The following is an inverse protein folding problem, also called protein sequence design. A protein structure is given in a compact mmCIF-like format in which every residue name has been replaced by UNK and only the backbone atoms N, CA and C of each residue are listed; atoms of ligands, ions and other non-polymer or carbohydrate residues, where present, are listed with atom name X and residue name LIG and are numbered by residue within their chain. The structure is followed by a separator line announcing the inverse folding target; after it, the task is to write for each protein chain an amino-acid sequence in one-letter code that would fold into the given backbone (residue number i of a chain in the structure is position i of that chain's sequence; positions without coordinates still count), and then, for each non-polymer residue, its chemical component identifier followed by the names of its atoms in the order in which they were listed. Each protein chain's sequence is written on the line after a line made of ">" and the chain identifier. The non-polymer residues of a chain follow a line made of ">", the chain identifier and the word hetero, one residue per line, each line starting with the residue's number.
data_IF_853845549537
#
_entry.id   IF_853845549537
#
_cell.length_a   1.000
_cell.length_b   1.000
_cell.length_c   1.000
_cell.angle_alpha   90.00
_cell.angle_beta   90.00
_cell.angle_gamma   90.00
#
_symmetry.space_group_name_H-M   'P 1'
#
loop_
_entity.id
_entity.type
_entity.pdbx_description
1 polymer ?
#
# COMPACT_ATOMS: atom_id res chain seq x y z
N UNK A 1 18.82 -8.72 9.55
CA UNK A 1 19.14 -9.76 8.91
C UNK A 1 18.02 -10.14 8.19
N UNK A 2 16.86 -10.51 9.50
CA UNK A 2 15.08 -11.00 9.01
C UNK A 2 13.85 -10.50 8.19
N UNK A 3 13.83 -9.05 8.74
CA UNK A 3 12.77 -8.30 7.85
C UNK A 3 12.61 -8.53 6.21
N UNK A 4 13.80 -8.20 5.69
CA UNK A 4 13.82 -8.15 4.11
C UNK A 4 13.43 -9.40 3.34
N UNK A 5 14.16 -10.65 4.25
CA UNK A 5 13.93 -11.87 3.57
C UNK A 5 12.42 -12.30 4.22
N UNK A 6 11.63 -11.80 4.51
CA UNK A 6 10.31 -12.17 4.45
C UNK A 6 9.64 -11.88 3.15
N UNK A 7 9.75 -10.25 2.91
CA UNK A 7 9.62 -9.78 1.20
C UNK A 7 10.10 -10.00 0.34
N UNK A 8 10.97 -11.30 0.22
CA UNK A 8 11.88 -10.94 -1.00
C UNK A 8 10.74 -11.26 -2.35
N UNK A 9 11.15 -10.91 -3.36
CA UNK A 9 10.36 -10.70 -4.89
C UNK A 9 10.65 -12.25 -5.32
N UNK A 10 11.48 -12.56 -5.00
CA UNK A 10 12.41 -13.85 -6.01
C UNK A 10 11.27 -14.92 -5.76
N UNK A 11 11.15 -15.37 -4.45
CA UNK A 11 10.71 -16.34 -3.68
C UNK A 11 9.55 -16.53 -3.12
N UNK A 12 9.39 -17.55 -2.79
CA UNK A 12 7.76 -17.42 -1.08
C UNK A 12 7.83 -17.26 -0.11
N UNK A 13 7.13 -16.05 0.26
CA UNK A 13 7.37 -15.54 1.64
C UNK A 13 7.37 -16.69 2.69
N UNK A 14 8.27 -16.53 3.26
CA UNK A 14 9.35 -17.21 4.59
C UNK A 14 8.59 -17.11 5.84
N UNK A 15 7.27 -17.49 6.04
CA UNK A 15 6.63 -17.20 7.18
C UNK A 15 7.20 -17.56 9.00
N UNK A 16 7.97 -18.31 9.24
CA UNK A 16 8.98 -18.36 9.98
C UNK A 16 10.11 -17.68 10.58
N UNK A 17 10.16 -16.44 9.39
CA UNK A 17 11.01 -15.60 9.84
C UNK A 17 10.10 -14.06 10.31
N UNK A 18 8.46 -14.16 10.52
CA UNK A 18 7.80 -13.21 10.71
C UNK A 18 6.99 -13.48 12.26
N UNK A 19 7.59 -12.35 12.80
CA UNK A 19 7.15 -12.77 14.69
C UNK A 19 5.76 -11.75 14.32
N UNK A 20 4.92 -11.62 15.23
CA UNK A 20 3.46 -11.17 15.38
C UNK A 20 4.39 -9.21 15.66
N UNK A 21 5.23 -9.58 16.10
CA UNK A 21 6.05 -7.93 16.18
C UNK A 21 6.64 -7.16 14.99
N UNK A 22 7.05 -7.93 14.61
CA UNK A 22 7.37 -7.99 12.97
C UNK A 22 6.56 -6.96 12.37
N UNK A 23 5.11 -8.14 12.56
CA UNK A 23 4.28 -7.52 11.79
C UNK A 23 3.71 -6.35 12.07
N UNK A 24 3.03 -5.68 14.06
CA UNK A 24 2.86 -4.39 14.03
C UNK A 24 3.73 -3.74 13.36
N UNK A 25 5.55 -3.82 13.78
CA UNK A 25 6.25 -2.76 13.69
C UNK A 25 6.11 -2.07 11.84
N UNK A 26 6.42 -3.42 11.27
CA UNK A 26 6.10 -3.10 9.46
C UNK A 26 5.21 -2.85 8.95
N UNK A 27 3.49 -2.61 9.63
CA UNK A 27 2.65 -2.01 9.44
C UNK A 27 2.21 -0.62 9.84
N UNK A 28 2.67 -0.30 10.71
CA UNK A 28 2.97 1.29 11.62
C UNK A 28 3.62 1.80 10.79
N UNK A 29 5.09 1.26 10.47
CA UNK A 29 5.93 2.08 9.62
C UNK A 29 5.57 2.39 8.36
N UNK A 30 5.02 0.89 7.06
CA UNK A 30 4.38 1.30 6.18
C UNK A 30 2.96 2.01 5.66
N UNK A 31 2.38 1.72 6.77
CA UNK A 31 0.77 3.30 6.89
C UNK A 31 1.41 4.23 7.05
N UNK A 32 2.33 4.53 7.70
CA UNK A 32 3.24 6.11 7.87
C UNK A 32 3.70 6.58 6.59
N UNK A 33 4.56 5.66 5.89
CA UNK A 33 5.08 5.98 4.34
C UNK A 33 3.65 6.08 3.42
N UNK A 34 2.77 5.18 3.36
CA UNK A 34 1.56 5.53 2.62
C UNK A 34 0.97 6.72 2.65
N UNK A 35 0.94 7.00 4.08
CA UNK A 35 0.24 8.28 4.33
C UNK A 35 1.24 9.91 3.54
N UNK A 36 2.77 9.24 3.46
CA UNK A 36 3.78 10.70 3.18
C UNK A 36 3.66 10.34 1.66
N UNK A 37 4.17 9.33 1.20
CA UNK A 37 3.61 9.08 -0.17
C UNK A 37 2.63 9.89 -1.11
N UNK A 38 1.47 9.87 -0.56
CA UNK A 38 0.18 9.75 -0.84
C UNK A 38 0.13 11.56 -1.08
N UNK A 39 0.78 12.10 0.32
CA UNK A 39 0.31 13.70 0.56
C UNK A 39 1.80 14.02 -0.39
N UNK A 40 2.27 13.59 -0.46
CA UNK A 40 4.19 13.80 -1.32
C UNK A 40 3.03 13.69 -2.70
N UNK A 41 2.70 13.16 -3.22
CA UNK A 41 1.95 13.27 -4.92
C UNK A 41 0.21 14.25 -4.72
N UNK A 42 0.04 14.10 -4.12
CA UNK A 42 -1.00 15.54 -3.67
C UNK A 42 -0.93 16.99 -3.51
N UNK A 43 0.47 17.17 -2.94
CA UNK A 43 1.88 18.17 -3.48
C UNK A 43 2.42 18.34 -4.93
N UNK A 44 2.39 17.67 -5.27
CA UNK A 44 3.47 17.40 -6.60
C UNK A 44 3.03 18.49 -7.32
N UNK A 45 3.73 19.55 -7.92
CA UNK A 45 3.59 20.19 -9.41
C UNK A 45 4.01 19.85 -10.55
N UNK A 46 5.28 18.30 -10.30
CA UNK A 46 5.35 17.80 -11.30
C UNK A 46 4.69 17.41 -12.11
N UNK A 47 5.17 17.34 -13.37
CA UNK A 47 4.67 16.35 -14.74
C UNK A 47 3.86 15.44 -14.35
N UNK A 48 2.73 15.15 -14.64
CA UNK A 48 2.11 13.36 -14.12
C UNK A 48 1.98 12.75 -15.14
N UNK A 49 3.39 11.78 -14.73
CA UNK A 49 3.71 10.60 -15.56
C UNK A 49 3.22 8.92 -14.78
N UNK A 50 3.51 8.20 -14.99
CA UNK A 50 4.16 6.74 -14.73
C UNK A 50 4.45 7.23 -13.31
N UNK A 51 5.80 7.37 -13.55
CA UNK A 51 6.93 7.45 -12.65
C UNK A 51 6.69 8.24 -11.45
N UNK A 52 6.34 9.33 -10.99
CA UNK A 52 5.83 10.14 -10.46
C UNK A 52 4.66 10.40 -9.83
N UNK A 53 3.78 9.66 -9.87
CA UNK A 53 2.50 9.31 -9.61
C UNK A 53 2.07 7.86 -9.40
N UNK A 54 1.61 7.26 -10.32
CA UNK A 54 1.16 5.64 -10.22
C UNK A 54 1.99 4.88 -9.83
N UNK A 55 3.28 4.66 -10.06
CA UNK A 55 4.40 3.79 -9.49
C UNK A 55 4.52 3.68 -8.20
N UNK A 56 4.75 5.09 -7.39
CA UNK A 56 5.06 5.12 -6.20
C UNK A 56 3.56 4.61 -5.25
N UNK A 57 2.33 4.94 -6.09
CA UNK A 57 1.23 4.47 -5.15
C UNK A 57 1.37 3.13 -5.16
N UNK A 58 1.54 2.28 -6.28
CA UNK A 58 1.54 1.15 -6.82
C UNK A 58 1.87 0.47 -5.45
N UNK A 59 3.28 1.12 -5.44
CA UNK A 59 4.59 0.50 -4.78
C UNK A 59 4.39 0.17 -3.37
N UNK A 60 3.52 1.59 -2.78
CA UNK A 60 3.34 1.51 -1.55
C UNK A 60 1.85 0.71 -0.82
N UNK A 61 1.00 0.81 -1.73
CA UNK A 61 -0.13 -0.23 -1.84
C UNK A 61 0.44 -1.47 -2.16
N UNK A 62 1.33 -2.08 -1.99
CA UNK A 62 1.71 -3.23 -2.68
C UNK A 62 2.68 -3.63 -1.50
N UNK A 63 3.58 -3.06 -0.76
CA UNK A 63 3.68 -3.00 0.51
C UNK A 63 2.66 -3.65 1.27
N UNK A 64 1.70 -2.42 1.89
CA UNK A 64 0.62 -2.45 2.71
C UNK A 64 -0.18 -3.96 2.61
N UNK A 65 -0.19 -4.50 1.13
CA UNK A 65 -0.77 -5.44 1.30
C UNK A 65 -0.44 -7.04 1.52
N UNK A 66 0.76 -7.08 1.01
CA UNK A 66 1.31 -8.13 1.73
C UNK A 66 2.11 -8.32 2.90
N UNK A 67 1.83 -6.97 3.37
CA UNK A 67 1.81 -7.23 5.13
C UNK A 67 0.73 -7.65 6.27
N UNK A 68 0.19 -6.78 5.38
CA UNK A 68 -1.40 -7.28 5.90
C UNK A 68 -2.08 -8.55 5.67
N UNK A 69 -1.77 -8.47 4.33
CA UNK A 69 -1.98 -10.06 3.47
C UNK A 69 -1.62 -11.14 4.63
N UNK A 70 0.05 -11.30 4.74
CA UNK A 70 0.65 -12.47 5.46
C UNK A 70 -0.08 -12.33 7.03
N UNK A 71 0.04 -10.67 7.46
CA UNK A 71 -1.16 -11.28 9.04
C UNK A 71 -2.71 -11.50 8.96
N UNK A 72 -3.34 -11.43 7.77
CA UNK A 72 -4.19 -12.04 8.04
C UNK A 72 -4.83 -13.64 7.59
N UNK A 73 -3.53 -14.23 7.00
CA UNK A 73 -3.30 -15.27 6.33
C UNK A 73 -2.71 -16.08 7.67
N UNK A 74 -2.00 -16.04 8.27
CA UNK A 74 -1.98 -16.63 9.32
C UNK A 74 -2.78 -16.81 10.89
N UNK A 75 -3.76 -15.40 10.76
CA UNK A 75 -4.88 -15.48 11.69
C UNK A 75 -5.73 -16.72 11.09
N UNK A 76 -5.94 -17.13 9.88
CA UNK A 76 -6.61 -17.58 9.12
C UNK A 76 -6.51 -19.17 9.59
N UNK A 77 -5.40 -19.18 9.00
CA UNK A 77 -4.46 -20.95 8.79
C UNK A 77 -3.86 -21.55 10.30
N UNK A 78 -3.12 -20.04 11.37
CA UNK A 78 -2.78 -20.53 12.28
C UNK A 78 -2.89 -19.72 13.21
N UNK A 79 -3.96 -19.61 13.54
CA UNK A 79 -4.39 -19.05 14.49
C UNK A 79 -3.52 -18.92 15.95
N UNK A 80 -3.25 -17.66 16.55
CA UNK A 80 -2.86 -17.73 17.94
C UNK A 80 -3.31 -16.13 18.88
N UNK A 81 -3.33 -16.51 20.28
CA UNK A 81 -3.69 -14.89 20.80
C UNK A 81 -2.43 -14.27 20.54
N UNK A 82 -1.68 -14.23 20.25
CA UNK A 82 -0.51 -13.21 19.79
C UNK A 82 -0.68 -12.81 18.56
N UNK A 83 -1.60 -13.13 17.07
CA UNK A 83 -1.76 -12.56 16.20
C UNK A 83 -2.88 -12.26 16.38
N UNK A 84 -4.26 -12.89 16.66
CA UNK A 84 -5.20 -12.23 17.05
C UNK A 84 -5.45 -10.39 17.78
N UNK A 85 -4.16 -10.33 18.57
CA UNK A 85 -3.86 -8.85 19.19
C UNK A 85 -3.10 -8.68 18.25
N UNK A 86 -2.65 -8.51 17.22
CA UNK A 86 -1.67 -7.74 16.23
C UNK A 86 -2.80 -7.41 15.25
N UNK A 87 -3.47 -8.22 14.78
CA UNK A 87 -4.52 -7.97 13.88
C UNK A 87 -6.11 -6.97 14.82
N UNK A 88 -6.15 -7.09 15.74
CA UNK A 88 -7.06 -6.41 16.63
C UNK A 88 -6.29 -4.97 16.91
N UNK A 89 -5.43 -4.87 17.34
CA UNK A 89 -4.29 -3.72 17.35
C UNK A 89 -4.57 -2.44 16.26
N UNK A 90 -4.36 -3.21 15.18
CA UNK A 90 -3.76 -2.62 13.84
C UNK A 90 -5.00 -2.38 12.83
N UNK A 91 -6.21 -2.86 12.96
CA UNK A 91 -7.29 -2.98 12.15
C UNK A 91 -7.76 -1.95 12.06
N UNK A 92 -7.79 -0.91 13.09
CA UNK A 92 -8.12 0.54 12.77
C UNK A 92 -6.88 1.03 11.57
N UNK A 93 -6.51 0.95 12.16
CA UNK A 93 -5.32 2.25 11.15
C UNK A 93 -4.87 1.49 9.81
N UNK A 94 -5.30 0.25 9.60
CA UNK A 94 -5.27 -0.11 8.54
C UNK A 94 -6.62 0.47 7.40
N UNK A 95 -7.65 0.17 8.00
CA UNK A 95 -8.91 0.73 7.68
C UNK A 95 -9.13 2.39 7.53
N UNK A 96 -8.52 3.24 8.24
CA UNK A 96 -8.63 4.78 8.27
C UNK A 96 -7.47 4.87 6.80
N UNK A 97 -6.35 4.25 6.63
CA UNK A 97 -5.71 4.81 5.67
C UNK A 97 -6.55 4.65 4.56
N UNK A 98 -7.03 3.01 3.97
CA UNK A 98 -7.50 2.37 2.74
C UNK A 98 -8.47 3.61 2.80
N UNK A 99 -9.67 3.69 3.35
CA UNK A 99 -10.75 4.99 3.72
C UNK A 99 -10.04 6.44 3.25
N UNK A 100 -9.04 6.59 3.67
CA UNK A 100 -8.48 8.15 3.18
C UNK A 100 -7.90 7.93 1.55
N UNK A 101 -7.16 6.99 1.68
CA UNK A 101 -6.24 6.80 0.11
C UNK A 101 -7.78 6.77 -0.91
N UNK A 102 -9.08 5.79 -0.76
CA UNK A 102 -10.36 5.67 -1.51
C UNK A 102 -10.83 6.98 -1.95
N UNK A 103 -10.95 7.54 -0.53
CA UNK A 103 -12.01 9.19 -0.44
C UNK A 103 -11.32 10.34 -1.00
N UNK A 104 -9.62 10.15 -1.34
CA UNK A 104 -8.86 11.16 -1.28
C UNK A 104 -9.72 11.93 -2.70
N UNK A 105 -10.26 12.78 -2.89
CA UNK A 105 -10.84 13.98 -4.11
C UNK A 105 -9.27 14.81 -4.93
N UNK A 106 -8.42 15.00 -4.26
CA UNK A 106 -6.62 15.72 -4.66
C UNK A 106 -6.92 14.11 -5.57
N UNK A 107 -6.25 12.86 -5.03
CA UNK A 107 -6.08 11.53 -5.80
C UNK A 107 -6.81 11.81 -6.84
N UNK A 108 -8.05 11.74 -6.93
CA UNK A 108 -9.03 11.41 -7.87
C UNK A 108 -8.79 12.08 -9.40
N UNK A 109 -8.41 13.88 -8.50
CA UNK A 109 -8.41 14.73 -9.56
C UNK A 109 -6.98 14.84 -10.37
N UNK A 110 -6.18 13.88 -10.11
CA UNK A 110 -4.97 13.86 -10.30
C UNK A 110 -5.54 12.49 -11.27
N UNK A 111 -6.00 11.62 -11.17
CA UNK A 111 -6.34 10.94 -12.25
C UNK A 111 -7.13 11.32 -13.07
N UNK A 112 -8.10 11.95 -13.06
CA UNK A 112 -8.89 12.49 -14.16
C UNK A 112 -8.28 13.27 -15.08
N UNK A 113 -6.99 14.09 -14.77
CA UNK A 113 -6.33 14.67 -15.57
C UNK A 113 -5.38 14.34 -16.23
N UNK A 114 -5.16 13.43 -15.88
CA UNK A 114 -4.01 12.09 -16.55
C UNK A 114 -4.32 11.36 -17.52
N UNK A 115 -5.69 11.17 -17.37
CA UNK A 115 -6.62 10.57 -18.11
C UNK A 115 -7.12 11.45 -19.47
N UNK A 116 -7.35 12.99 -19.25
CA UNK A 116 -7.75 13.87 -20.22
C UNK A 116 -6.47 13.75 -21.22
N UNK A 117 -5.20 14.06 -20.20
CA UNK A 117 -4.07 14.47 -20.78
C UNK A 117 -3.84 13.03 -21.94
N UNK A 118 -4.06 11.45 -21.79
CA UNK A 118 -3.86 10.44 -22.43
C UNK A 118 -4.76 10.73 -23.75
N UNK A 119 -6.12 11.32 -23.48
CA UNK A 119 -6.90 11.20 -24.82
C UNK A 119 -6.63 12.21 -25.40
N UNK A 120 -6.12 13.88 -25.27
CA UNK A 120 -5.46 14.89 -25.92
C UNK A 120 -4.35 14.16 -26.79
N UNK A 121 -3.66 13.23 -26.39
CA UNK A 121 -2.58 13.02 -26.88
C UNK A 121 -3.08 12.03 -28.29
N UNK A 122 -4.04 11.21 -27.91
CA UNK A 122 -4.47 9.52 -28.51
C UNK A 122 -5.96 10.17 -29.59
N UNK A 123 -6.35 10.98 -29.80
CA UNK A 123 -7.44 11.00 -29.89
C UNK A 123 -8.34 9.80 -30.98
N UNK A 124 -7.92 9.13 -31.15
CA UNK A 124 -8.58 7.94 -32.10
C UNK A 124 -8.65 6.93 -30.67
N UNK A 125 -8.49 6.85 -29.54
CA UNK A 125 -8.64 6.35 -28.76
C UNK A 125 -10.32 6.33 -28.09
N UNK A 126 -10.44 7.35 -27.81
CA UNK A 126 -11.91 8.22 -27.46
C UNK A 126 -12.97 7.86 -27.96
N UNK A 127 -13.29 6.25 -27.97
CA UNK A 127 -14.22 5.34 -28.40
C UNK A 127 -14.99 4.25 -27.32
#
# INVERSE_FOLDING_TARGET
>A
MSRDAFFCKEWLPNYKLLSPNDIDELIAETISDGRLTVKKICENNQPLNWETTVQPISQISEKIHRIWGAANHLSSVADSSEIRGVINKNLEQVTSFWTDFSQNKTLYKIFCKSSERYFKKNPSSAT
#
